data_IF_626476835495
#
_entry.id   IF_626476835495
#
_cell.length_a   1.000
_cell.length_b   1.000
_cell.length_c   1.000
_cell.angle_alpha   90.00
_cell.angle_beta   90.00
_cell.angle_gamma   90.00
#
_symmetry.space_group_name_H-M   'P 1'
#
loop_
_entity.id
_entity.type
_entity.pdbx_description
1 polymer ?
#
# COMPACT_ATOMS: atom_id res chain seq x y z
N UNK A 1 -0.90 -35.58 -35.81
CA UNK A 1 -1.30 -37.50 -35.59
C UNK A 1 -0.46 -37.87 -34.81
N UNK A 2 -0.40 -38.90 -33.65
CA UNK A 2 -0.11 -39.29 -32.78
C UNK A 2 0.32 -38.34 -31.27
N UNK A 3 0.10 -38.88 -30.16
CA UNK A 3 -0.49 -39.63 -29.66
C UNK A 3 0.98 -39.72 -28.71
N UNK A 4 0.81 -39.35 -27.41
CA UNK A 4 0.65 -40.57 -26.00
C UNK A 4 1.55 -41.82 -25.78
N UNK A 5 2.83 -41.10 -25.76
CA UNK A 5 3.41 -43.14 -24.96
C UNK A 5 4.48 -42.76 -23.71
N UNK A 6 3.64 -41.79 -22.38
CA UNK A 6 4.07 -41.70 -21.19
C UNK A 6 3.21 -41.80 -20.16
N UNK A 7 1.74 -42.55 -20.39
CA UNK A 7 1.13 -43.38 -19.40
C UNK A 7 2.38 -44.56 -19.39
N UNK A 8 2.29 -45.90 -18.08
CA UNK A 8 2.11 -46.56 -18.12
C UNK A 8 3.90 -46.77 -16.92
N UNK A 9 3.95 -46.25 -15.90
CA UNK A 9 4.08 -47.30 -14.70
C UNK A 9 3.20 -46.57 -13.72
N UNK A 10 2.44 -47.22 -13.25
CA UNK A 10 2.26 -48.79 -12.86
C UNK A 10 2.98 -49.00 -11.51
N UNK A 11 2.30 -48.86 -9.94
CA UNK A 11 1.38 -49.52 -9.70
C UNK A 11 1.08 -48.65 -8.49
N UNK A 12 -0.24 -48.38 -7.94
CA UNK A 12 -1.03 -48.75 -7.74
C UNK A 12 -1.50 -49.01 -5.87
N UNK A 13 -2.35 -49.71 -5.71
CA UNK A 13 -3.31 -49.54 -4.24
C UNK A 13 -3.05 -48.74 -3.47
N UNK A 14 -3.96 -47.77 -3.14
CA UNK A 14 -5.53 -47.47 -2.48
C UNK A 14 -6.14 -48.71 -1.11
N UNK A 15 -6.29 -47.55 -0.38
CA UNK A 15 -6.69 -47.91 0.26
C UNK A 15 -8.19 -46.77 0.58
N UNK A 16 -9.37 -47.29 1.30
CA UNK A 16 -10.68 -46.23 1.19
C UNK A 16 -10.98 -46.64 2.33
N UNK A 17 -12.22 -45.31 2.18
CA UNK A 17 -13.36 -45.16 3.98
C UNK A 17 -12.96 -44.24 4.93
N UNK A 18 -13.92 -43.44 5.53
CA UNK A 18 -14.13 -42.33 6.05
C UNK A 18 -14.47 -42.26 7.30
N UNK A 19 -14.54 -41.06 8.25
CA UNK A 19 -15.17 -40.97 9.26
C UNK A 19 -15.72 -39.09 9.07
N UNK A 20 -16.71 -39.16 9.79
CA UNK A 20 -17.14 -37.60 10.37
C UNK A 20 -16.98 -37.19 11.69
N UNK A 21 -16.49 -36.13 11.84
CA UNK A 21 -16.91 -35.43 13.07
C UNK A 21 -17.25 -33.86 12.74
N UNK A 22 -18.26 -33.66 12.67
CA UNK A 22 -18.80 -31.65 13.12
C UNK A 22 -18.42 -31.79 14.67
N UNK A 23 -17.73 -30.17 14.84
CA UNK A 23 -17.47 -29.21 16.03
C UNK A 23 -17.94 -28.46 15.61
N UNK A 24 -19.18 -27.23 15.70
CA UNK A 24 -18.54 -25.82 15.63
C UNK A 24 -19.27 -25.34 17.35
N UNK A 25 -18.88 -24.90 17.96
CA UNK A 25 -18.93 -23.97 19.01
C UNK A 25 -18.56 -23.07 19.44
N UNK A 26 -18.88 -22.16 20.42
CA UNK A 26 -18.69 -20.69 20.57
C UNK A 26 -18.91 -19.58 19.61
N UNK A 27 -20.55 -19.41 19.67
CA UNK A 27 -20.62 -18.65 20.76
C UNK A 27 -20.25 -16.95 21.39
N UNK A 28 -20.88 -15.56 21.11
CA UNK A 28 -20.03 -14.87 21.58
C UNK A 28 -21.03 -13.78 20.83
N UNK A 29 -22.66 -13.67 21.69
CA UNK A 29 -23.47 -12.57 21.55
C UNK A 29 -23.22 -11.54 22.87
N UNK A 30 -23.70 -10.66 21.91
CA UNK A 30 -23.62 -9.20 22.81
C UNK A 30 -23.67 -7.63 21.48
N UNK A 31 -25.27 -7.66 21.61
CA UNK A 31 -26.15 -5.91 21.59
C UNK A 31 -26.53 -5.84 22.49
N UNK A 32 -26.35 -4.06 22.29
CA UNK A 32 -27.15 -3.46 22.79
C UNK A 32 -27.09 -2.19 22.46
N UNK A 33 -28.34 -1.72 21.52
CA UNK A 33 -28.78 -0.60 21.76
C UNK A 33 -29.79 -0.20 23.08
N UNK A 34 -30.32 1.06 23.27
CA UNK A 34 -30.47 2.47 22.53
C UNK A 34 -30.57 3.27 23.56
N UNK A 35 -30.73 4.59 23.46
CA UNK A 35 -31.24 5.86 24.03
C UNK A 35 -30.07 6.66 24.76
N UNK A 36 -30.18 7.97 24.01
CA UNK A 36 -30.06 9.27 24.48
C UNK A 36 -30.11 10.39 23.69
N UNK A 37 -31.63 10.84 24.00
CA UNK A 37 -31.80 12.26 23.00
C UNK A 37 -31.76 13.46 23.68
N UNK A 38 -31.43 14.57 23.80
CA UNK A 38 -31.02 15.74 23.63
C UNK A 38 -31.55 17.14 22.89
N UNK A 39 -32.41 17.66 23.08
CA UNK A 39 -33.08 19.03 22.94
C UNK A 39 -34.03 19.69 23.57
N UNK A 40 -34.12 20.88 23.93
CA UNK A 40 -33.94 22.00 22.75
C UNK A 40 -32.69 23.17 23.56
N UNK A 41 -32.94 24.00 23.58
CA UNK A 41 -34.04 25.14 22.70
C UNK A 41 -33.37 26.65 22.60
N UNK A 42 -33.56 27.41 21.77
CA UNK A 42 -33.82 29.05 21.89
C UNK A 42 -34.29 29.84 22.99
N UNK A 43 -33.60 30.89 22.92
CA UNK A 43 -33.80 32.21 22.30
C UNK A 43 -32.57 33.37 21.63
N UNK A 44 -33.75 34.74 21.14
CA UNK A 44 -32.46 35.17 20.93
C UNK A 44 -32.95 36.73 21.41
N UNK A 45 -31.79 37.52 21.42
CA UNK A 45 -31.75 39.06 22.30
C UNK A 45 -30.82 40.10 21.19
N UNK A 46 -31.13 40.80 20.88
CA UNK A 46 -31.12 42.22 19.73
C UNK A 46 -30.60 43.96 20.29
N UNK A 47 -28.96 43.90 20.07
CA UNK A 47 -28.74 45.19 18.95
C UNK A 47 -28.66 46.04 21.04
N UNK A 48 -28.05 47.48 20.72
CA UNK A 48 -27.27 47.99 19.58
C UNK A 48 -26.06 48.36 19.70
N UNK A 49 -25.21 49.29 18.86
CA UNK A 49 -24.71 51.04 18.75
C UNK A 49 -23.36 51.31 19.86
N UNK A 50 -22.15 51.28 19.57
CA UNK A 50 -21.61 52.72 19.78
C UNK A 50 -20.79 52.59 18.39
N UNK A 51 -19.79 53.70 18.12
CA UNK A 51 -19.03 54.01 16.85
C UNK A 51 -17.41 54.73 17.41
N UNK A 52 -16.55 53.70 17.45
CA UNK A 52 -14.82 54.56 17.57
C UNK A 52 -14.24 54.49 16.11
N UNK A 53 -13.61 55.03 16.11
CA UNK A 53 -12.20 55.25 15.39
C UNK A 53 -11.38 54.90 14.34
N UNK A 54 -11.90 55.14 12.96
CA UNK A 54 -10.92 54.79 12.01
C UNK A 54 -9.27 54.87 12.11
N UNK A 55 -8.86 53.93 12.58
CA UNK A 55 -7.02 53.88 12.56
C UNK A 55 -7.08 52.82 10.81
N UNK A 56 -5.20 53.72 10.31
CA UNK A 56 -5.25 53.32 8.74
C UNK A 56 -4.51 51.85 9.11
N UNK A 57 -4.82 50.89 8.07
CA UNK A 57 -5.22 49.72 7.97
C UNK A 57 -3.92 49.64 7.47
N UNK A 58 -2.63 48.72 8.63
CA UNK A 58 -1.28 48.78 8.24
C UNK A 58 -1.21 47.31 7.77
N UNK A 59 -1.49 47.14 6.09
CA UNK A 59 -1.27 45.78 5.66
C UNK A 59 0.31 45.40 6.01
N UNK A 60 0.17 44.44 6.77
CA UNK A 60 1.58 43.39 7.04
C UNK A 60 2.03 43.06 5.71
N UNK A 61 3.28 43.22 5.33
CA UNK A 61 4.05 43.07 4.26
C UNK A 61 3.65 41.63 4.06
N UNK A 62 3.54 41.50 2.58
CA UNK A 62 3.26 39.69 1.81
C UNK A 62 4.43 39.18 2.22
N UNK A 63 4.41 38.31 2.78
CA UNK A 63 5.41 37.42 3.02
C UNK A 63 5.70 36.62 2.16
N UNK A 64 7.25 36.58 1.31
CA UNK A 64 7.57 36.03 -0.12
C UNK A 64 7.00 34.61 0.07
N UNK A 65 6.03 33.81 0.00
CA UNK A 65 5.99 32.68 -0.73
C UNK A 65 7.27 31.74 -1.27
N UNK A 66 7.46 31.54 -0.32
CA UNK A 66 8.78 30.32 -0.19
C UNK A 66 8.49 29.47 -1.24
N UNK A 67 8.84 29.10 -2.22
CA UNK A 67 8.27 28.30 -3.83
C UNK A 67 8.86 27.36 -3.15
N UNK A 68 7.92 26.16 -3.15
CA UNK A 68 8.59 24.96 -3.04
C UNK A 68 9.38 24.14 -3.90
N UNK A 69 10.26 23.67 -3.92
CA UNK A 69 11.15 23.14 -4.70
C UNK A 69 10.12 21.97 -5.34
N UNK A 70 10.55 22.98 -7.22
CA UNK A 70 9.19 21.86 -8.07
C UNK A 70 9.59 20.49 -7.97
N UNK A 71 8.96 19.58 -7.90
CA UNK A 71 8.89 18.31 -7.13
C UNK A 71 9.85 17.36 -8.59
N UNK A 72 10.63 16.87 -8.79
CA UNK A 72 11.73 16.69 -9.48
C UNK A 72 10.59 15.28 -10.04
N UNK A 73 10.57 15.33 -11.75
CA UNK A 73 9.81 14.35 -12.23
C UNK A 73 10.58 12.88 -12.24
N UNK A 74 9.74 12.09 -12.02
CA UNK A 74 10.68 10.45 -11.73
C UNK A 74 11.27 10.31 -13.08
N UNK A 75 12.07 9.28 -12.93
CA UNK A 75 13.12 9.33 -14.30
C UNK A 75 12.44 8.57 -15.25
N UNK A 76 11.54 7.64 -15.05
CA UNK A 76 10.70 6.74 -15.64
C UNK A 76 9.87 7.16 -16.33
N UNK A 77 8.81 7.98 -15.53
CA UNK A 77 7.45 9.05 -15.80
C UNK A 77 7.04 7.91 -15.08
N UNK A 78 5.66 7.77 -15.77
CA UNK A 78 4.79 6.45 -15.63
C UNK A 78 4.95 5.14 -16.55
N UNK A 79 5.99 4.96 -17.00
CA UNK A 79 6.28 4.06 -17.70
C UNK A 79 7.05 2.35 -17.25
N UNK A 80 5.61 2.29 -16.42
CA UNK A 80 5.69 0.66 -15.34
C UNK A 80 6.28 -0.44 -15.74
N UNK A 81 6.61 -0.74 -17.15
CA UNK A 81 8.14 -1.91 -17.88
C UNK A 81 9.16 -1.49 -17.79
N UNK A 82 9.60 0.08 -17.68
CA UNK A 82 11.14 0.32 -17.01
C UNK A 82 11.21 -0.73 -16.10
N UNK A 83 10.66 -0.82 -14.80
CA UNK A 83 10.46 -1.70 -13.90
C UNK A 83 10.89 -2.98 -13.68
N UNK A 84 11.05 -3.79 -14.84
CA UNK A 84 11.15 -5.17 -15.25
C UNK A 84 12.50 -5.70 -14.90
N UNK A 85 13.53 -4.76 -14.56
CA UNK A 85 14.73 -5.68 -13.91
C UNK A 85 14.80 -5.26 -12.48
N UNK A 86 13.03 -5.15 -11.65
CA UNK A 86 13.99 -4.29 -10.49
C UNK A 86 14.47 -2.87 -10.23
N UNK A 87 14.70 -2.14 -11.32
CA UNK A 87 15.33 -1.05 -11.05
C UNK A 87 14.91 0.40 -12.20
N UNK A 88 14.13 1.09 -11.22
CA UNK A 88 13.20 2.16 -12.08
C UNK A 88 13.03 3.32 -10.65
N UNK A 89 12.71 4.27 -11.51
CA UNK A 89 12.06 5.32 -10.69
C UNK A 89 10.74 5.78 -11.35
N UNK A 90 9.28 5.24 -11.00
CA UNK A 90 8.05 5.74 -11.37
C UNK A 90 6.80 6.18 -10.40
N UNK A 91 6.31 6.98 -11.49
CA UNK A 91 4.65 7.64 -10.51
C UNK A 91 3.59 6.29 -10.75
N UNK A 92 3.69 6.32 -9.68
CA UNK A 92 2.25 5.12 -9.91
C UNK A 92 1.14 5.56 -9.27
N UNK A 93 -0.16 4.48 -9.36
CA UNK A 93 -1.51 5.01 -9.19
C UNK A 93 -2.10 3.69 -8.31
N UNK A 94 -3.73 3.76 -7.68
CA UNK A 94 -4.22 2.99 -6.68
C UNK A 94 -4.85 1.97 -8.03
N UNK A 95 -4.45 0.31 -8.32
CA UNK A 95 -4.65 -0.02 -8.96
C UNK A 95 -3.26 -0.55 -10.65
N UNK A 96 -2.39 0.12 -10.23
CA UNK A 96 -1.39 -0.14 -11.22
C UNK A 96 -0.39 -1.61 -10.69
N UNK A 97 -0.12 -2.39 -11.91
CA UNK A 97 0.65 -3.43 -11.10
C UNK A 97 2.00 -3.24 -12.41
N UNK A 98 2.97 -3.16 -11.57
CA UNK A 98 4.28 -3.18 -11.91
C UNK A 98 4.85 -4.56 -11.96
N UNK A 99 5.71 -4.78 -13.01
CA UNK A 99 5.58 -5.81 -13.74
C UNK A 99 7.12 -6.72 -13.49
N UNK A 100 7.62 -7.45 -13.10
CA UNK A 100 9.07 -8.12 -13.40
C UNK A 100 9.30 -9.13 -14.44
N UNK A 101 10.36 -9.44 -15.08
CA UNK A 101 10.57 -10.42 -15.50
C UNK A 101 11.58 -11.18 -14.77
N UNK A 102 11.29 -12.53 -15.87
CA UNK A 102 11.63 -13.28 -14.69
C UNK A 102 12.92 -13.59 -14.21
N UNK A 103 13.93 -12.70 -14.52
CA UNK A 103 15.73 -12.91 -13.88
C UNK A 103 14.71 -12.51 -12.33
N UNK A 104 14.22 -10.97 -12.33
CA UNK A 104 13.51 -10.44 -11.05
C UNK A 104 13.06 -11.19 -10.38
N UNK A 105 12.03 -11.62 -10.53
CA UNK A 105 11.01 -12.64 -9.93
C UNK A 105 11.97 -13.73 -9.24
N UNK A 106 12.66 -14.60 -10.32
CA UNK A 106 13.64 -15.25 -9.60
C UNK A 106 14.53 -15.23 -8.44
N UNK A 107 15.23 -14.03 -8.84
CA UNK A 107 15.94 -13.21 -7.63
C UNK A 107 15.36 -12.97 -6.30
N UNK A 108 14.33 -12.59 -6.35
CA UNK A 108 13.19 -12.39 -5.47
C UNK A 108 12.28 -12.80 -4.53
N UNK A 109 12.12 -14.16 -5.52
CA UNK A 109 10.93 -15.26 -4.83
C UNK A 109 9.46 -15.00 -5.06
N UNK A 110 9.39 -13.83 -5.42
CA UNK A 110 7.67 -12.93 -5.48
C UNK A 110 7.47 -12.82 -7.00
N UNK A 111 6.48 -12.45 -7.58
CA UNK A 111 5.85 -12.28 -8.70
C UNK A 111 5.24 -10.60 -8.70
N UNK A 112 4.70 -10.52 -9.57
CA UNK A 112 4.16 -9.02 -9.82
C UNK A 112 3.55 -8.24 -8.74
N UNK A 113 3.93 -6.82 -8.14
CA UNK A 113 3.19 -5.70 -7.30
C UNK A 113 1.98 -5.41 -7.44
N UNK A 114 0.85 -5.07 -7.42
CA UNK A 114 -0.43 -4.07 -7.52
C UNK A 114 -0.09 -3.52 -6.38
N UNK A 115 -0.35 -2.04 -6.66
CA UNK A 115 -0.89 -0.99 -5.58
C UNK A 115 -1.98 -1.20 -5.16
N UNK A 116 -2.42 -1.67 -4.22
CA UNK A 116 -3.49 -1.64 -3.21
C UNK A 116 -4.56 -0.35 -2.83
N UNK A 117 -3.56 0.58 -2.56
CA UNK A 117 -4.12 1.96 -2.20
C UNK A 117 -2.85 2.76 -1.49
N UNK A 118 -3.00 3.99 -2.17
CA UNK A 118 -2.12 4.95 -1.47
C UNK A 118 -3.01 6.35 -0.88
N UNK A 119 -1.85 6.56 0.12
CA UNK A 119 -2.45 7.79 1.44
C UNK A 119 -1.29 8.56 1.52
N UNK A 120 -1.92 9.87 2.05
CA UNK A 120 -0.18 10.69 2.31
C UNK A 120 0.38 9.59 3.04
N UNK A 121 1.83 10.32 2.61
CA UNK A 121 3.00 9.53 3.17
C UNK A 121 3.04 8.11 2.93
N UNK A 122 2.01 6.98 2.86
CA UNK A 122 2.22 5.39 2.72
C UNK A 122 1.57 4.95 1.56
N UNK A 123 1.92 3.97 0.52
CA UNK A 123 1.47 2.89 -0.13
C UNK A 123 1.41 1.75 0.16
N UNK A 124 0.36 0.93 0.22
CA UNK A 124 0.07 -0.47 0.42
C UNK A 124 0.54 -1.53 -0.69
N UNK A 125 1.20 -2.45 -0.86
CA UNK A 125 0.99 -3.07 -1.76
C UNK A 125 0.44 -4.57 -1.77
N UNK A 126 -0.22 -5.21 -2.91
CA UNK A 126 -0.29 -6.67 -2.95
C UNK A 126 0.60 -7.44 -3.79
N UNK A 127 0.73 -8.55 -3.70
CA UNK A 127 1.20 -9.44 -4.45
C UNK A 127 0.03 -10.03 -5.59
N UNK A 128 0.65 -9.80 -7.11
CA UNK A 128 -0.82 -9.63 -7.60
C UNK A 128 -1.46 -11.09 -8.54
N UNK A 129 -0.30 -12.24 -7.63
CA UNK A 129 -1.01 -13.62 -7.66
C UNK A 129 -2.24 -13.67 -6.27
N UNK A 130 -2.41 -12.53 -5.64
CA UNK A 130 -3.43 -12.61 -4.37
C UNK A 130 -2.70 -13.03 -3.00
N UNK A 131 -1.97 -13.16 -2.60
CA UNK A 131 -1.31 -13.94 -1.55
C UNK A 131 -1.04 -12.54 -0.72
N UNK A 132 0.42 -12.32 -0.15
CA UNK A 132 0.83 -11.31 0.93
C UNK A 132 0.47 -9.75 0.44
N UNK A 133 -0.30 -9.13 1.11
CA UNK A 133 0.03 -7.69 1.12
C UNK A 133 0.63 -7.21 2.30
N UNK A 134 1.54 -6.03 1.57
CA UNK A 134 2.48 -5.32 2.84
C UNK A 134 2.30 -3.63 2.54
N UNK A 135 2.84 -3.08 3.74
CA UNK A 135 3.02 -1.36 4.05
C UNK A 135 3.93 -0.93 3.79
N UNK A 136 4.43 0.08 2.72
CA UNK A 136 6.00 0.54 3.00
C UNK A 136 6.03 1.64 4.26
N UNK A 137 6.71 1.51 4.78
CA UNK A 137 7.39 2.63 5.37
C UNK A 137 7.02 4.24 5.26
N UNK A 138 7.76 5.19 5.44
CA UNK A 138 7.04 6.54 5.06
C UNK A 138 7.96 7.33 4.07
N UNK A 139 7.58 8.66 3.38
CA UNK A 139 8.74 8.99 2.56
C UNK A 139 10.15 8.95 2.68
N UNK A 140 11.07 8.86 1.79
CA UNK A 140 12.19 8.51 1.68
C UNK A 140 12.93 7.26 2.51
N UNK A 141 12.29 6.80 3.37
CA UNK A 141 12.36 5.55 4.34
C UNK A 141 12.28 4.44 3.38
N UNK A 142 13.04 3.46 3.50
CA UNK A 142 12.95 2.15 2.45
C UNK A 142 12.85 0.72 3.03
N UNK A 143 12.14 -0.52 2.70
CA UNK A 143 12.02 -1.46 2.47
C UNK A 143 12.16 -2.39 1.52
N UNK A 144 13.34 -3.64 2.17
CA UNK A 144 13.83 -4.53 1.22
C UNK A 144 13.10 -5.85 1.37
N UNK A 145 12.43 -5.74 0.44
CA UNK A 145 11.24 -6.74 0.23
C UNK A 145 12.28 -7.75 -0.67
N UNK A 146 12.59 -9.02 -0.02
CA UNK A 146 13.25 -10.33 -0.34
C UNK A 146 14.43 -10.15 -1.27
N UNK A 147 15.40 -8.99 -1.27
CA UNK A 147 16.90 -8.47 -2.08
C UNK A 147 16.28 -7.98 -2.54
N UNK A 148 15.07 -7.00 -3.19
CA UNK A 148 14.82 -5.76 -3.77
C UNK A 148 14.44 -4.62 -3.04
N UNK A 149 15.48 -3.35 -3.19
CA UNK A 149 14.80 -1.79 -2.45
C UNK A 149 13.72 -1.62 -2.87
N UNK A 150 12.67 -1.28 -2.10
CA UNK A 150 11.41 -0.19 -2.48
C UNK A 150 11.47 1.09 -1.72
N UNK A 151 11.85 2.35 -2.28
CA UNK A 151 11.84 3.64 -1.67
C UNK A 151 10.46 4.16 -2.12
N UNK A 152 9.60 4.99 -0.77
CA UNK A 152 8.52 5.75 -1.20
C UNK A 152 9.22 7.47 -1.29
N UNK A 153 9.47 8.18 -2.60
CA UNK A 153 10.29 9.20 -3.22
C UNK A 153 8.67 10.37 -2.51
N UNK A 154 7.89 10.05 -2.90
CA UNK A 154 6.58 10.87 -2.50
C UNK A 154 5.12 10.58 -2.71
N UNK A 155 4.37 11.15 -2.34
CA UNK A 155 2.62 10.97 -2.36
C UNK A 155 2.12 12.05 -2.96
N UNK A 156 1.75 12.50 -4.46
CA UNK A 156 0.83 13.26 -4.66
C UNK A 156 -0.61 13.04 -4.69
N UNK A 157 -1.07 13.13 -3.82
CA UNK A 157 -2.74 12.99 -3.73
C UNK A 157 -2.92 11.14 -3.81
N UNK A 158 -3.53 11.05 -4.72
CA UNK A 158 -3.74 9.30 -5.18
C UNK A 158 -2.89 9.06 -6.21
N UNK A 159 -1.90 9.61 -6.02
CA UNK A 159 -0.49 9.23 -6.97
C UNK A 159 1.16 9.11 -6.20
N UNK A 160 1.75 7.99 -6.31
CA UNK A 160 3.12 8.06 -5.73
C UNK A 160 4.38 7.62 -6.54
N UNK A 161 5.19 8.85 -6.29
CA UNK A 161 6.80 7.91 -7.10
C UNK A 161 7.22 7.26 -5.98
N UNK A 162 7.56 5.92 -6.13
CA UNK A 162 7.97 5.10 -6.19
C UNK A 162 9.95 4.64 -6.93
N UNK A 163 10.41 4.26 -6.22
CA UNK A 163 11.96 3.93 -6.42
C UNK A 163 12.50 2.40 -6.34
N UNK A 164 12.52 1.53 -7.05
CA UNK A 164 12.62 0.08 -6.93
C UNK A 164 14.24 -0.10 -7.70
N UNK A 165 14.81 -0.79 -6.78
CA UNK A 165 16.59 -0.90 -6.75
C UNK A 165 17.15 -2.16 -6.12
N UNK A 166 18.39 -1.97 -6.16
CA UNK A 166 18.96 -3.04 -5.23
C UNK A 166 19.07 -2.64 -3.26
N UNK A 167 19.40 -3.72 -2.50
CA UNK A 167 18.67 -4.11 -1.11
C UNK A 167 19.72 -2.98 -0.85
N UNK A 168 19.67 -2.06 0.32
CA UNK A 168 20.34 -1.16 1.50
C UNK A 168 20.56 -2.10 2.46
N UNK A 169 21.68 -1.47 2.89
CA UNK A 169 22.21 -2.33 3.96
C UNK A 169 21.96 -1.30 5.63
N UNK A 170 21.31 -2.08 6.31
CA UNK A 170 21.26 -1.59 7.56
C UNK A 170 19.40 -1.04 7.68
N UNK A 171 18.44 -1.37 6.52
CA UNK A 171 17.41 -0.73 6.25
C UNK A 171 16.20 -1.64 6.73
N UNK A 172 14.98 -1.80 6.78
CA UNK A 172 13.87 -2.35 7.00
C UNK A 172 13.85 -3.38 6.00
N UNK A 173 13.87 -4.66 6.64
CA UNK A 173 13.49 -5.58 5.42
C UNK A 173 12.54 -6.79 6.11
N UNK A 174 11.74 -7.11 4.61
CA UNK A 174 10.42 -8.03 4.76
C UNK A 174 10.83 -9.26 3.79
N UNK A 175 10.85 -10.29 4.78
CA UNK A 175 10.84 -11.60 3.52
C UNK A 175 9.12 -12.12 3.78
N UNK A 176 8.76 -12.04 2.52
CA UNK A 176 7.50 -13.05 1.78
C UNK A 176 7.96 -14.18 2.04
N UNK A 177 7.15 -15.12 2.64
CA UNK A 177 7.04 -16.21 1.97
C UNK A 177 5.89 -16.94 0.87
N UNK A 178 6.25 -18.07 0.45
CA UNK A 178 5.49 -18.63 -0.83
C UNK A 178 4.03 -19.36 -0.37
N UNK A 179 3.95 -19.39 0.98
CA UNK A 179 2.98 -19.46 1.66
C UNK A 179 1.77 -17.86 2.04
N UNK A 180 2.68 -17.12 1.58
CA UNK A 180 2.12 -15.76 2.22
C UNK A 180 2.60 -15.24 3.66
N UNK A 181 3.43 -15.87 4.25
CA UNK A 181 3.84 -15.52 5.34
C UNK A 181 4.88 -14.40 5.19
N UNK A 182 5.12 -13.42 6.42
CA UNK A 182 5.98 -12.25 6.42
C UNK A 182 6.43 -11.97 7.86
N UNK A 183 8.14 -12.06 7.44
CA UNK A 183 8.80 -11.75 8.77
C UNK A 183 9.35 -10.21 8.45
N UNK A 184 9.56 -9.53 9.30
CA UNK A 184 10.34 -8.18 9.25
C UNK A 184 11.45 -8.52 10.41
N UNK A 185 12.62 -7.51 9.95
CA UNK A 185 13.91 -7.49 10.44
C UNK A 185 14.79 -6.47 10.36
N UNK A 186 14.90 -5.40 11.41
CA UNK A 186 15.55 -4.15 10.85
C UNK A 186 16.60 -4.30 11.47
#
# INVERSE_FOLDING_TARGET
MHQERHQERRAAWAVLAPAVMLLLAGCGAAEPDPTAASAPTSPATTAPTSPVATAPSSTPPSSPSSASPAARKPADGRRLAACSDAKCEVEVSTGDVIRFNARAMRKAGFGDLKVKSIRENKIVYTLASGGATFTQPGPDDTANVNGISLTLVRTEGKRAVIRIGAPKRGEMSVTLGPDGSMQVTT
#
